data_IF_628390269788
#
_entry.id   IF_628390269788
#
_cell.length_a   1.000
_cell.length_b   1.000
_cell.length_c   1.000
_cell.angle_alpha   90.00
_cell.angle_beta   90.00
_cell.angle_gamma   90.00
#
_symmetry.space_group_name_H-M   'P 1'
#
loop_
_entity.id
_entity.type
_entity.pdbx_description
1 polymer ?
#
# COMPACT_ATOMS: atom_id res chain seq x y z
N UNK A 1 16.19 -1.61 29.10
CA UNK A 1 15.39 -1.20 28.10
C UNK A 1 15.67 -2.14 26.77
N UNK A 2 14.81 -2.19 25.77
CA UNK A 2 15.11 -2.12 24.62
C UNK A 2 15.41 -1.36 23.98
N UNK A 3 15.97 -1.66 23.19
CA UNK A 3 16.61 -0.50 22.33
C UNK A 3 16.00 -0.73 20.81
N UNK A 4 15.63 0.71 20.01
CA UNK A 4 15.02 0.01 18.86
C UNK A 4 16.17 0.13 17.78
N UNK A 5 16.36 -0.61 17.06
CA UNK A 5 17.62 -0.99 15.35
C UNK A 5 16.64 -0.52 14.69
N UNK A 6 17.25 0.27 13.58
CA UNK A 6 16.64 0.18 12.03
C UNK A 6 17.76 -0.54 11.31
N UNK A 7 17.34 -1.21 10.48
CA UNK A 7 18.59 -1.64 9.77
C UNK A 7 17.99 -1.61 8.26
N UNK A 8 18.75 -1.55 7.47
CA UNK A 8 18.35 -1.26 5.90
C UNK A 8 18.98 -2.93 5.53
N UNK A 9 18.05 -3.59 5.03
CA UNK A 9 18.25 -5.45 4.11
C UNK A 9 18.03 -4.81 2.39
N UNK A 10 19.02 -5.31 1.64
CA UNK A 10 18.28 -5.42 0.66
C UNK A 10 18.40 -7.07 -0.36
N UNK A 11 16.91 -6.74 -0.49
CA UNK A 11 16.25 -8.16 -1.04
C UNK A 11 16.74 -8.56 -2.24
N UNK A 12 16.92 -9.64 -2.35
CA UNK A 12 17.66 -10.50 -3.63
C UNK A 12 16.22 -11.45 -4.43
N UNK A 13 15.06 -10.66 -4.97
CA UNK A 13 14.15 -11.25 -5.03
C UNK A 13 14.23 -12.47 -6.86
N UNK A 14 13.90 -13.42 -6.76
CA UNK A 14 13.52 -14.41 -8.07
C UNK A 14 12.48 -13.36 -9.06
N UNK A 15 13.14 -13.66 -10.34
CA UNK A 15 12.23 -13.10 -11.49
C UNK A 15 10.73 -12.97 -11.00
N UNK A 16 9.80 -13.87 -10.44
CA UNK A 16 8.55 -14.21 -10.02
C UNK A 16 8.15 -13.37 -9.34
N UNK A 17 8.82 -13.04 -8.03
CA UNK A 17 8.99 -12.52 -6.57
C UNK A 17 8.91 -10.86 -7.27
N UNK A 18 9.90 -10.24 -8.34
CA UNK A 18 10.24 -9.07 -9.00
C UNK A 18 8.39 -8.97 -9.47
N UNK A 19 8.24 -9.81 -10.31
CA UNK A 19 6.46 -9.23 -11.15
C UNK A 19 5.74 -9.03 -9.71
N UNK A 20 5.56 -9.72 -8.94
CA UNK A 20 4.46 -9.93 -7.72
C UNK A 20 4.44 -8.42 -7.18
N UNK A 21 6.05 -8.17 -6.35
CA UNK A 21 6.56 -6.72 -6.23
C UNK A 21 6.04 -5.43 -7.06
N UNK A 22 6.36 -5.69 -7.86
CA UNK A 22 6.17 -4.71 -9.03
C UNK A 22 4.90 -4.38 -9.50
N UNK A 23 3.59 -5.64 -10.05
CA UNK A 23 2.59 -5.73 -9.90
C UNK A 23 1.80 -5.13 -8.37
N UNK A 24 2.09 -5.36 -7.56
CA UNK A 24 1.14 -4.94 -6.26
C UNK A 24 1.67 -3.42 -5.98
N UNK A 25 2.83 -3.32 -6.35
CA UNK A 25 3.16 -1.00 -6.38
C UNK A 25 2.66 -0.70 -7.13
N UNK A 26 2.15 -0.85 -8.47
CA UNK A 26 1.73 -0.43 -9.59
C UNK A 26 -0.40 -0.32 -8.90
N UNK A 27 -0.53 -1.22 -8.44
CA UNK A 27 -1.78 -1.48 -7.90
C UNK A 27 -2.21 -0.54 -6.66
N UNK A 28 -1.11 -0.81 -6.07
CA UNK A 28 -1.31 0.11 -4.47
C UNK A 28 -1.42 1.80 -5.06
N UNK A 29 -0.36 2.61 -5.38
CA UNK A 29 -0.72 3.21 -6.22
C UNK A 29 -2.39 3.58 -6.78
N UNK A 30 -2.16 2.91 -8.28
CA UNK A 30 -3.52 3.32 -8.22
C UNK A 30 -5.08 3.51 -7.36
N UNK A 31 -4.61 2.32 -6.48
CA UNK A 31 -5.98 2.89 -5.40
C UNK A 31 -5.84 3.86 -4.90
N UNK A 32 -4.58 4.24 -4.40
CA UNK A 32 -4.77 5.39 -4.03
C UNK A 32 -4.97 6.47 -4.45
N UNK A 33 -4.83 7.06 -5.55
CA UNK A 33 -4.94 7.65 -6.41
C UNK A 33 -6.13 8.21 -6.60
N UNK A 34 -7.23 6.78 -7.19
CA UNK A 34 -8.41 6.78 -7.82
C UNK A 34 -9.57 7.16 -6.27
N UNK A 35 -8.78 6.60 -4.99
CA UNK A 35 -9.55 7.27 -3.68
C UNK A 35 -9.17 9.04 -3.34
N UNK A 36 -8.23 9.61 -3.86
CA UNK A 36 -7.87 10.83 -4.12
C UNK A 36 -9.06 11.33 -4.88
N UNK A 37 -9.07 11.27 -6.09
CA UNK A 37 -9.96 12.14 -6.84
C UNK A 37 -11.36 11.69 -6.15
N UNK A 38 -11.71 10.60 -6.03
CA UNK A 38 -13.17 10.47 -5.53
C UNK A 38 -13.41 11.18 -4.50
N UNK A 39 -12.50 11.66 -3.36
CA UNK A 39 -12.52 12.21 -2.30
C UNK A 39 -12.35 13.97 -2.63
N UNK A 40 -11.56 14.11 -3.62
CA UNK A 40 -11.54 15.56 -4.49
C UNK A 40 -13.35 15.90 -5.04
N UNK A 41 -13.40 15.01 -5.82
CA UNK A 41 -14.76 15.30 -6.35
C UNK A 41 -16.21 15.08 -5.15
N UNK A 42 -16.15 14.59 -4.65
CA UNK A 42 -17.03 14.64 -3.19
C UNK A 42 -16.91 15.73 -1.99
N UNK A 43 -15.89 16.22 -2.45
CA UNK A 43 -15.35 17.54 -1.10
C UNK A 43 -15.32 16.68 0.30
N UNK A 44 -14.94 15.38 0.51
CA UNK A 44 -15.33 15.09 1.84
C UNK A 44 -14.55 13.20 1.36
N UNK A 45 -14.19 12.86 2.84
CA UNK A 45 -13.19 11.61 3.24
C UNK A 45 -13.98 10.36 2.65
N UNK A 46 -13.60 9.54 2.49
CA UNK A 46 -14.22 8.65 1.98
C UNK A 46 -14.17 7.38 2.93
N UNK A 47 -15.54 6.68 3.06
CA UNK A 47 -16.30 5.85 4.11
C UNK A 47 -15.91 4.39 3.76
N UNK A 48 -15.04 4.08 2.40
CA UNK A 48 -15.20 2.53 2.10
C UNK A 48 -14.00 2.25 2.63
N UNK A 49 -14.23 0.68 2.55
CA UNK A 49 -13.32 -0.12 3.44
C UNK A 49 -12.81 -1.24 2.19
N UNK A 50 -12.06 -2.31 2.98
CA UNK A 50 -11.55 -2.78 1.37
C UNK A 50 -12.24 -4.21 0.63
N UNK A 51 -13.49 -4.15 1.50
CA UNK A 51 -15.05 -4.38 0.22
C UNK A 51 -14.79 -4.61 -1.00
N UNK A 52 -14.77 -2.72 -0.27
CA UNK A 52 -15.06 -1.49 -1.51
C UNK A 52 -14.10 -1.12 -2.25
N UNK A 53 -12.92 -1.57 -2.37
CA UNK A 53 -11.99 -1.70 -3.34
C UNK A 53 -11.89 -2.86 -4.01
N UNK A 54 -11.76 -3.07 -5.52
CA UNK A 54 -11.47 -4.29 -6.17
C UNK A 54 -10.05 -3.63 -6.72
N UNK A 55 -8.95 -4.75 -6.02
CA UNK A 55 -7.71 -4.33 -6.09
C UNK A 55 -7.09 -6.37 -6.24
N UNK A 56 -5.83 -6.10 -6.93
CA UNK A 56 -5.44 -7.02 -7.10
C UNK A 56 -3.99 -7.10 -6.04
N UNK A 57 -4.66 -6.70 -4.48
CA UNK A 57 -3.68 -7.16 -3.67
C UNK A 57 -4.42 -7.12 -2.00
N UNK A 58 -3.74 -8.10 -0.93
CA UNK A 58 -4.32 -8.20 -0.05
C UNK A 58 -5.26 -7.28 0.90
N UNK A 59 -6.04 -8.08 1.58
CA UNK A 59 -7.19 -7.10 2.32
C UNK A 59 -5.89 -5.99 3.25
N UNK A 60 -5.25 -6.23 4.04
CA UNK A 60 -4.12 -5.76 4.87
C UNK A 60 -3.24 -4.92 3.94
N UNK A 61 -2.88 -5.07 3.00
CA UNK A 61 -2.53 -3.66 1.75
C UNK A 61 -3.56 -2.86 1.50
N UNK A 62 -4.25 -2.95 0.89
CA UNK A 62 -5.76 -2.33 1.09
C UNK A 62 -5.88 -0.96 2.01
N UNK A 63 -6.21 -2.01 2.91
CA UNK A 63 -6.00 -1.32 4.79
C UNK A 63 -5.15 0.02 4.55
N UNK A 64 -3.77 -0.30 4.27
CA UNK A 64 -2.99 0.42 3.93
C UNK A 64 -2.80 1.34 3.24
N UNK A 65 -3.26 1.03 1.95
CA UNK A 65 -3.13 2.05 0.90
C UNK A 65 -4.62 3.07 0.84
N UNK A 66 -5.54 2.61 1.62
CA UNK A 66 -6.76 3.66 2.28
C UNK A 66 -6.33 4.73 3.48
N UNK A 67 -5.75 4.17 4.43
CA UNK A 67 -5.12 4.43 5.58
C UNK A 67 -4.45 6.17 4.60
N UNK A 68 -3.38 5.56 3.90
CA UNK A 68 -1.93 6.59 3.55
C UNK A 68 -3.25 7.56 2.09
N UNK A 69 -4.24 7.03 1.43
CA UNK A 69 -5.61 8.47 0.51
C UNK A 69 -5.58 9.13 2.01
N UNK A 70 -6.27 8.43 2.71
CA UNK A 70 -7.19 9.76 3.64
C UNK A 70 -6.29 10.35 4.51
N UNK A 71 -4.98 10.15 4.91
CA UNK A 71 -3.60 10.64 5.20
C UNK A 71 -3.59 12.01 4.08
N UNK A 72 -3.26 11.70 3.01
CA UNK A 72 -3.20 12.57 1.58
C UNK A 72 -4.07 13.46 1.96
N UNK A 73 -5.67 13.09 1.55
CA UNK A 73 -6.33 13.80 1.40
C UNK A 73 -6.21 15.25 2.76
N UNK A 74 -6.38 14.57 4.01
CA UNK A 74 -6.51 15.21 5.16
C UNK A 74 -5.01 16.29 5.06
N UNK A 75 -4.04 16.05 4.68
CA UNK A 75 -2.59 16.80 4.82
C UNK A 75 -2.39 17.89 3.78
N UNK A 76 -2.88 17.22 2.40
CA UNK A 76 -2.62 18.12 1.62
C UNK A 76 -4.04 18.63 0.38
N UNK A 77 -4.92 18.06 0.12
CA UNK A 77 -6.41 17.99 -0.12
C UNK A 77 -7.01 19.29 0.43
N UNK A 78 -7.51 18.93 1.59
CA UNK A 78 -8.30 19.61 2.30
C UNK A 78 -7.62 21.46 3.04
N UNK A 79 -6.22 20.88 3.30
CA UNK A 79 -5.19 22.52 3.75
C UNK A 79 -5.38 22.88 2.22
N UNK A 80 -5.15 22.69 1.10
CA UNK A 80 -5.43 23.54 -0.69
C UNK A 80 -6.38 23.80 -0.59
N UNK A 81 -7.73 23.62 -0.10
CA UNK A 81 -9.12 23.68 -0.62
C UNK A 81 -9.80 23.11 -1.79
N UNK A 82 -9.01 21.63 -1.89
CA UNK A 82 -9.16 20.99 -3.02
C UNK A 82 -8.47 21.80 -4.40
N UNK A 83 -7.55 22.56 -4.35
CA UNK A 83 -7.01 23.22 -5.44
C UNK A 83 -5.68 22.37 -5.71
N UNK A 84 -5.10 21.62 -5.01
CA UNK A 84 -3.53 20.84 -5.11
C UNK A 84 -4.40 19.53 -5.41
N UNK A 85 -4.51 18.66 -6.49
CA UNK A 85 -4.54 17.08 -6.58
C UNK A 85 -3.02 16.24 -6.05
N UNK A 86 -2.73 15.80 -4.88
CA UNK A 86 -1.38 14.93 -5.11
C UNK A 86 -1.63 13.43 -5.49
N UNK A 87 -0.37 13.27 -6.54
CA UNK A 87 -0.38 11.93 -7.70
C UNK A 87 0.76 11.64 -6.77
N UNK A 88 0.37 9.99 -6.83
CA UNK A 88 1.86 8.59 -6.39
C UNK A 88 2.12 8.46 -8.04
N UNK A 89 3.55 8.96 -8.96
CA UNK A 89 3.86 8.55 -9.86
C UNK A 89 4.95 7.18 -9.62
N UNK A 90 5.40 7.36 -8.79
CA UNK A 90 6.73 6.16 -8.80
C UNK A 90 5.93 4.49 -7.82
N UNK A 91 6.17 3.26 -8.17
CA UNK A 91 5.51 2.22 -7.90
C UNK A 91 6.21 2.42 -6.28
N UNK A 92 4.99 1.93 -5.37
CA UNK A 92 5.46 2.16 -4.16
C UNK A 92 4.20 0.83 -3.65
N UNK A 93 4.54 0.39 -2.63
CA UNK A 93 4.01 -0.75 -1.39
C UNK A 93 4.39 -0.63 -0.08
N UNK A 94 3.23 -0.27 0.80
CA UNK A 94 3.72 -0.69 2.15
C UNK A 94 3.25 -1.79 2.78
N UNK A 95 3.94 -2.11 3.38
CA UNK A 95 3.38 -3.33 4.30
C UNK A 95 3.59 -2.89 5.78
N UNK A 96 2.78 -2.80 6.43
CA UNK A 96 3.04 -2.58 8.40
C UNK A 96 3.89 -3.66 8.90
N UNK A 97 4.33 -3.29 10.59
CA UNK A 97 4.55 -4.64 11.40
C UNK A 97 3.78 -5.47 11.13
N UNK A 98 2.07 -5.48 11.22
CA UNK A 98 1.51 -6.88 11.65
C UNK A 98 1.42 -7.47 9.94
N UNK A 99 1.92 -7.05 9.10
CA UNK A 99 1.45 -7.27 7.84
C UNK A 99 3.02 -8.36 7.20
N UNK A 100 3.91 -8.14 7.59
CA UNK A 100 5.56 -8.78 7.48
C UNK A 100 6.28 -9.85 8.57
N UNK A 101 6.60 -10.37 8.37
CA UNK A 101 7.46 -11.31 9.56
C UNK A 101 9.00 -11.75 8.86
N UNK A 102 10.11 -11.95 9.45
CA UNK A 102 11.51 -11.94 8.91
C UNK A 102 12.33 -13.60 10.02
N UNK A 103 12.99 -13.99 8.82
CA UNK A 103 13.33 -14.84 9.91
C UNK A 103 15.20 -14.48 9.31
N UNK A 104 15.89 -15.21 9.49
CA UNK A 104 17.24 -14.82 9.30
C UNK A 104 17.71 -14.68 7.65
N UNK A 105 16.83 -15.13 6.81
CA UNK A 105 17.32 -15.25 5.54
C UNK A 105 16.49 -14.85 4.68
N UNK A 106 15.14 -14.57 5.42
CA UNK A 106 13.95 -13.90 3.82
C UNK A 106 12.72 -13.13 4.88
N UNK A 107 12.19 -12.12 3.92
CA UNK A 107 10.92 -11.68 4.49
C UNK A 107 9.69 -12.23 4.30
N UNK A 108 8.75 -12.31 4.93
CA UNK A 108 7.93 -13.17 4.27
C UNK A 108 6.63 -11.99 4.61
N UNK A 109 5.93 -11.55 3.47
CA UNK A 109 4.75 -10.79 3.43
C UNK A 109 4.19 -11.31 2.12
N UNK A 110 2.44 -10.56 2.58
CA UNK A 110 1.14 -11.31 1.92
C UNK A 110 1.06 -10.63 0.63
N UNK A 111 1.25 -11.24 -0.56
CA UNK A 111 0.78 -11.01 -1.74
C UNK A 111 -0.49 -11.82 -2.25
N UNK A 112 -1.20 -11.44 -3.40
CA UNK A 112 -2.38 -11.86 -3.91
C UNK A 112 -2.21 -12.80 -5.16
N UNK A 113 -2.38 -13.77 -4.92
CA UNK A 113 -2.13 -15.26 -6.13
C UNK A 113 -3.07 -15.90 -6.11
N UNK A 114 -3.69 -16.15 -7.48
CA UNK A 114 -4.75 -16.87 -8.36
C UNK A 114 -5.97 -16.25 -7.34
N UNK A 115 -5.89 -14.83 -6.89
CA UNK A 115 -7.25 -14.18 -5.98
C UNK A 115 -7.47 -15.07 -4.88
N UNK A 116 -6.24 -15.50 -4.17
CA UNK A 116 -5.95 -15.62 -2.56
C UNK A 116 -5.20 -15.11 -1.92
N UNK A 117 -5.15 -14.56 -0.72
CA UNK A 117 -4.23 -13.92 0.01
C UNK A 117 -3.19 -14.78 0.50
N UNK A 118 -1.85 -15.22 -0.21
CA UNK A 118 -1.26 -15.99 0.46
C UNK A 118 0.23 -15.06 0.83
N UNK A 119 1.11 -15.80 1.98
CA UNK A 119 2.53 -15.52 1.81
C UNK A 119 3.22 -16.13 1.45
N UNK A 120 4.06 -14.77 1.62
CA UNK A 120 5.55 -15.75 -0.25
C UNK A 120 7.00 -15.15 0.79
N UNK A 121 7.54 -16.21 0.81
CA UNK A 121 9.26 -15.28 1.32
C UNK A 121 10.06 -14.63 0.26
N UNK A 122 10.04 -13.72 0.61
CA UNK A 122 11.46 -12.48 -0.46
C UNK A 122 12.35 -12.99 0.08
#
# INVERSE_FOLDING_TARGET
MSQTLTVKVKLLPTKEQIRLLEQSSHEYIKVINTLILEMVEAKKSTKKSTKDIEANIPSAVKNQAIKDAKSLFATKVKKSKCKIIPILKRPVCVWNNQNYSFDSTHISIPFKVKGKSTRLKV
#
